data_IF_681923186053
#
_entry.id   IF_681923186053
#
_cell.length_a   1.000
_cell.length_b   1.000
_cell.length_c   1.000
_cell.angle_alpha   90.00
_cell.angle_beta   90.00
_cell.angle_gamma   90.00
#
_symmetry.space_group_name_H-M   'P 1'
#
loop_
_entity.id
_entity.type
_entity.pdbx_description
1 polymer ?
#
# COMPACT_ATOMS: atom_id res chain seq x y z
N UNK A 1 9.46 -10.25 -8.00
CA UNK A 1 9.18 -9.01 -8.92
C UNK A 1 10.45 -8.02 -8.85
N UNK A 2 10.74 -7.51 -9.54
CA UNK A 2 12.08 -6.55 -9.44
C UNK A 2 11.64 -5.35 -9.28
N UNK A 3 12.21 -4.16 -8.52
CA UNK A 3 12.49 -3.13 -7.91
C UNK A 3 11.67 -2.03 -9.09
N UNK A 4 12.17 -2.25 -10.35
CA UNK A 4 11.97 -0.94 -11.57
C UNK A 4 10.34 -1.14 -11.56
N UNK A 5 9.96 -2.81 -11.95
CA UNK A 5 8.34 -2.85 -11.62
C UNK A 5 7.77 -2.48 -10.93
N UNK A 6 8.19 -2.98 -9.35
CA UNK A 6 7.62 -2.43 -8.41
C UNK A 6 7.20 -0.59 -8.26
N UNK A 7 8.50 -0.09 -8.59
CA UNK A 7 8.18 1.39 -8.98
C UNK A 7 6.95 2.03 -9.67
N UNK A 8 6.78 1.32 -10.79
CA UNK A 8 5.91 1.54 -12.05
C UNK A 8 4.51 1.42 -12.46
N UNK A 9 4.10 0.44 -11.21
CA UNK A 9 3.17 0.22 -10.58
C UNK A 9 2.40 1.09 -9.62
N UNK A 10 3.35 1.92 -9.12
CA UNK A 10 2.95 2.72 -7.84
C UNK A 10 3.17 4.11 -7.97
N UNK A 11 4.08 4.32 -9.05
CA UNK A 11 4.61 5.92 -9.08
C UNK A 11 3.50 7.00 -9.47
N UNK A 12 2.55 6.64 -10.07
CA UNK A 12 1.62 7.30 -10.75
C UNK A 12 0.60 7.70 -9.35
N UNK A 13 0.61 6.91 -8.38
CA UNK A 13 -0.51 7.11 -7.58
C UNK A 13 0.14 7.71 -6.44
N UNK A 14 1.84 8.01 -6.39
CA UNK A 14 2.09 9.29 -5.29
C UNK A 14 1.91 10.78 -5.48
N UNK A 15 1.77 11.61 -4.62
CA UNK A 15 1.87 12.96 -5.01
C UNK A 15 3.19 13.86 -5.52
N UNK A 16 3.46 14.51 -6.32
CA UNK A 16 4.34 15.07 -6.65
C UNK A 16 4.39 16.74 -6.27
N UNK A 17 3.84 16.67 -4.91
CA UNK A 17 3.77 18.11 -4.98
C UNK A 17 4.57 18.94 -3.89
N UNK A 18 6.20 18.45 -4.49
CA UNK A 18 7.05 18.83 -3.56
C UNK A 18 7.70 18.87 -2.33
N UNK A 19 6.46 18.51 -1.37
CA UNK A 19 6.24 18.76 -0.18
C UNK A 19 6.62 17.32 0.39
N UNK A 20 7.90 17.39 1.17
CA UNK A 20 7.83 16.01 2.62
C UNK A 20 6.71 15.02 3.12
N UNK A 21 6.27 14.12 2.65
CA UNK A 21 5.41 13.27 3.08
C UNK A 21 5.76 11.59 4.00
N UNK A 22 4.99 11.94 4.92
CA UNK A 22 5.04 10.58 5.71
C UNK A 22 3.64 9.71 4.88
N UNK A 23 4.24 8.28 4.58
CA UNK A 23 3.81 6.96 4.30
C UNK A 23 3.77 5.85 4.63
N UNK A 24 3.01 5.07 5.55
CA UNK A 24 2.98 3.45 5.59
C UNK A 24 3.22 2.45 5.04
N UNK A 25 3.85 1.66 4.68
CA UNK A 25 3.88 0.38 4.47
C UNK A 25 3.35 -0.57 4.78
N UNK A 26 1.91 -0.98 5.02
CA UNK A 26 1.29 -2.18 5.77
C UNK A 26 1.23 -3.57 5.30
N UNK A 27 2.44 -4.17 5.93
CA UNK A 27 2.43 -5.78 5.66
C UNK A 27 4.11 -5.66 4.62
N UNK A 28 4.62 -4.99 4.72
CA UNK A 28 5.98 -4.98 3.89
C UNK A 28 7.13 -6.00 3.90
N UNK A 29 6.68 -7.11 4.22
CA UNK A 29 7.32 -8.10 4.40
C UNK A 29 9.07 -8.05 3.91
N UNK A 30 9.45 -8.40 2.68
CA UNK A 30 11.07 -8.11 2.57
C UNK A 30 11.31 -6.86 2.10
N UNK A 31 10.60 -6.13 2.20
CA UNK A 31 10.63 -4.27 1.46
C UNK A 31 11.17 -4.11 0.44
N UNK A 32 10.58 -5.06 -0.27
CA UNK A 32 10.36 -4.60 -2.26
C UNK A 32 9.64 -2.99 -2.08
N UNK A 33 8.50 -3.48 -2.06
CA UNK A 33 7.36 -1.73 -2.09
C UNK A 33 7.78 -0.92 -1.34
N UNK A 34 8.62 -1.19 0.12
CA UNK A 34 8.90 0.13 0.85
C UNK A 34 10.34 0.93 0.12
N UNK A 35 11.12 0.05 -1.00
CA UNK A 35 12.29 0.57 -1.06
C UNK A 35 11.21 1.45 -2.77
N UNK A 36 10.93 0.96 -3.20
CA UNK A 36 10.07 1.37 -4.37
C UNK A 36 9.33 2.35 -3.87
N UNK A 37 8.22 2.59 -2.86
CA UNK A 37 8.41 3.57 -2.62
C UNK A 37 8.61 5.29 -1.85
N UNK A 38 9.93 4.65 -1.32
CA UNK A 38 11.00 5.51 -1.05
C UNK A 38 11.58 6.43 -2.27
N UNK A 39 11.88 5.99 -3.16
CA UNK A 39 12.38 6.01 -4.88
C UNK A 39 11.42 6.99 -5.55
N UNK A 40 10.38 6.69 -4.82
CA UNK A 40 9.50 7.87 -5.80
C UNK A 40 8.71 8.65 -5.01
N UNK A 41 8.55 8.85 -3.63
CA UNK A 41 8.67 9.84 -2.65
C UNK A 41 9.31 11.59 -2.68
N UNK A 42 8.90 12.55 -2.73
CA UNK A 42 9.92 13.59 -2.43
C UNK A 42 10.99 14.19 -1.57
N UNK A 43 12.03 14.19 -1.64
CA UNK A 43 13.04 14.40 -0.63
C UNK A 43 12.31 14.58 0.41
N UNK A 44 13.19 14.45 1.64
CA UNK A 44 12.53 14.67 3.24
C UNK A 44 11.28 14.26 3.55
N UNK A 45 10.88 13.01 2.89
CA UNK A 45 9.87 12.15 3.14
C UNK A 45 10.21 11.21 3.68
N UNK A 46 9.54 9.99 4.75
CA UNK A 46 9.62 9.42 5.69
C UNK A 46 8.84 8.26 5.61
N UNK A 47 9.03 6.55 5.28
CA UNK A 47 8.28 5.96 4.73
C UNK A 47 8.67 4.71 6.01
N UNK A 48 7.58 4.07 6.98
CA UNK A 48 7.51 3.38 7.98
C UNK A 48 7.06 2.09 7.40
N UNK A 49 7.76 1.20 7.70
CA UNK A 49 7.46 -0.23 7.16
C UNK A 49 7.07 -0.87 8.29
N UNK A 50 5.65 -1.44 7.95
CA UNK A 50 4.78 -2.48 9.49
C UNK A 50 4.56 -3.62 9.06
N UNK A 51 5.24 -4.79 9.52
CA UNK A 51 5.15 -6.13 9.26
C UNK A 51 5.35 -6.86 10.77
N UNK A 52 4.98 -8.02 10.85
CA UNK A 52 4.27 -9.08 12.05
C UNK A 52 5.93 -9.40 11.97
N UNK A 53 6.68 -9.81 11.19
CA UNK A 53 7.96 -9.99 11.09
C UNK A 53 8.85 -8.91 11.06
N UNK A 54 10.09 -9.04 11.84
CA UNK A 54 11.73 -8.20 11.65
C UNK A 54 12.22 -8.77 10.23
N UNK A 55 11.50 -9.32 9.00
CA UNK A 55 12.46 -10.06 8.02
C UNK A 55 12.78 -8.97 6.97
N UNK A 56 12.62 -7.44 6.92
CA UNK A 56 12.91 -6.28 6.61
C UNK A 56 13.69 -5.57 7.34
N UNK A 57 15.18 -5.36 6.78
CA UNK A 57 16.01 -4.30 7.69
C UNK A 57 16.79 -3.46 6.95
N UNK A 58 16.07 -2.09 6.51
CA UNK A 58 17.74 -1.05 5.69
C UNK A 58 18.52 -1.52 5.63
N UNK A 59 18.82 -1.47 4.14
CA UNK A 59 20.55 -1.25 3.88
C UNK A 59 21.09 -0.37 4.49
N UNK A 60 22.35 0.28 4.34
CA UNK A 60 23.14 1.43 4.22
C UNK A 60 22.44 2.39 2.87
N UNK A 61 22.17 1.43 1.83
CA UNK A 61 21.75 2.22 0.70
C UNK A 61 20.37 3.03 0.67
N UNK A 62 19.59 2.06 1.30
CA UNK A 62 18.27 2.65 2.08
C UNK A 62 18.54 3.92 2.25
N UNK A 63 19.25 3.94 3.35
CA UNK A 63 19.61 4.66 4.62
C UNK A 63 20.36 6.05 4.06
N UNK A 64 20.70 6.31 2.83
CA UNK A 64 21.37 7.12 1.88
C UNK A 64 20.32 7.65 0.73
N UNK A 65 19.45 7.31 0.71
CA UNK A 65 18.30 8.01 0.06
C UNK A 65 17.82 9.24 0.49
N UNK A 66 17.15 10.28 -0.20
CA UNK A 66 16.36 11.40 0.25
C UNK A 66 15.19 11.12 1.17
N UNK A 67 14.59 9.86 1.40
CA UNK A 67 13.79 9.71 2.08
C UNK A 67 14.05 8.74 3.16
N UNK A 68 13.85 8.89 4.19
CA UNK A 68 14.08 8.16 5.23
C UNK A 68 12.77 6.93 5.24
N UNK A 69 13.49 6.19 5.68
CA UNK A 69 13.02 3.91 6.01
C UNK A 69 13.16 3.58 7.46
N UNK A 70 11.46 3.79 8.13
CA UNK A 70 12.18 3.50 9.45
C UNK A 70 11.35 1.91 9.42
N UNK A 71 11.44 0.94 10.19
CA UNK A 71 10.71 -0.77 10.30
C UNK A 71 10.17 -0.46 11.84
N UNK A 72 8.98 -1.02 11.92
CA UNK A 72 8.41 -1.55 12.80
C UNK A 72 7.35 -2.70 13.24
N UNK A 73 8.04 -3.53 13.96
CA UNK A 73 7.07 -4.64 14.22
C UNK A 73 5.76 -4.63 14.86
N UNK A 74 4.81 -4.81 13.81
CA UNK A 74 3.63 -4.81 14.61
C UNK A 74 2.03 -6.04 13.65
N UNK A 75 1.17 -6.04 14.28
CA UNK A 75 0.41 -6.48 13.22
C UNK A 75 -0.72 -4.99 12.89
N UNK A 76 -0.69 -5.29 11.65
CA UNK A 76 -1.02 -3.86 10.58
C UNK A 76 -2.62 -3.60 11.32
N UNK A 77 -3.42 -5.11 11.31
CA UNK A 77 -4.48 -5.00 11.59
C UNK A 77 -5.34 -4.40 12.36
N UNK A 78 -4.24 -4.28 13.78
CA UNK A 78 -4.49 -4.28 14.78
C UNK A 78 -4.26 -2.11 15.31
N UNK A 79 -3.71 -1.49 14.41
CA UNK A 79 -3.15 -0.08 14.84
C UNK A 79 -4.53 0.14 14.95
N UNK A 80 -4.56 1.79 15.45
CA UNK A 80 -5.87 2.65 16.03
C UNK A 80 -5.26 3.71 14.98
N UNK A 81 -6.78 4.44 14.92
CA UNK A 81 -6.86 5.76 13.93
C UNK A 81 -5.85 6.51 14.01
N UNK A 82 -5.44 7.08 15.38
CA UNK A 82 -4.64 8.10 15.23
C UNK A 82 -2.58 7.37 14.80
N UNK A 83 -2.48 5.87 15.06
CA UNK A 83 -1.24 5.54 13.74
C UNK A 83 -1.11 5.97 12.40
N UNK A 84 -2.35 6.20 11.92
CA UNK A 84 -2.84 5.91 10.02
C UNK A 84 -2.87 6.99 9.59
N UNK A 85 -3.01 8.50 10.93
CA UNK A 85 -2.72 10.16 10.31
C UNK A 85 -1.12 10.12 9.97
N UNK A 86 -1.73 10.12 8.27
CA UNK A 86 -0.15 10.29 7.36
C UNK A 86 -0.77 10.83 5.87
N UNK A 87 -0.15 10.84 5.25
CA UNK A 87 0.25 11.63 3.58
C UNK A 87 -0.51 10.32 2.83
N UNK A 88 -0.10 9.01 2.98
CA UNK A 88 -0.54 7.93 2.24
C UNK A 88 0.03 6.50 3.02
N UNK A 89 -0.69 5.80 2.48
CA UNK A 89 -0.16 3.85 3.24
C UNK A 89 -0.60 3.45 1.67
N UNK A 90 0.53 2.32 1.47
CA UNK A 90 0.67 1.38 0.60
C UNK A 90 0.50 -0.15 1.34
N UNK A 91 -0.41 -0.66 0.81
CA UNK A 91 -0.49 -1.76 0.94
C UNK A 91 -0.61 -2.65 -0.34
N UNK A 92 0.85 -3.41 -0.03
CA UNK A 92 1.03 -4.47 -1.52
C UNK A 92 1.25 -5.88 -1.29
N UNK A 93 0.29 -6.39 -1.53
CA UNK A 93 0.34 -8.23 -1.50
C UNK A 93 -0.34 -8.42 -0.02
N UNK A 94 -1.01 -7.64 0.43
CA UNK A 94 -1.23 -7.40 2.11
C UNK A 94 -2.77 -7.90 2.29
N UNK A 95 -3.09 -6.89 1.76
CA UNK A 95 -4.62 -6.72 2.09
C UNK A 95 -5.80 -8.15 1.92
N UNK A 96 -5.22 -9.25 1.22
CA UNK A 96 -5.74 -10.65 0.95
C UNK A 96 -5.27 -11.23 2.71
N UNK A 97 -5.01 -10.52 3.34
CA UNK A 97 -4.74 -11.09 5.09
C UNK A 97 -6.18 -10.74 5.49
N UNK A 98 -6.32 -9.68 5.53
CA UNK A 98 -7.55 -9.00 5.93
C UNK A 98 -9.22 -9.81 5.73
N UNK A 99 -9.62 -10.21 6.87
CA UNK A 99 -11.12 -10.84 6.20
C UNK A 99 -12.32 -10.17 6.51
N UNK A 100 -11.97 -8.84 7.11
CA UNK A 100 -12.93 -7.73 7.00
C UNK A 100 -12.31 -6.69 6.21
N UNK A 101 -12.41 -6.58 5.10
CA UNK A 101 -11.59 -5.86 4.26
C UNK A 101 -12.29 -4.49 3.73
N UNK A 102 -13.60 -4.35 3.85
CA UNK A 102 -14.60 -3.37 4.07
C UNK A 102 -14.17 -2.16 5.20
N UNK A 103 -14.61 -3.14 6.70
CA UNK A 103 -14.40 -2.19 7.62
C UNK A 103 -13.06 -1.67 8.16
N UNK A 104 -12.07 -2.42 7.18
CA UNK A 104 -10.68 -1.98 7.55
C UNK A 104 -10.49 -0.94 6.48
N UNK A 105 -10.47 -0.84 5.26
CA UNK A 105 -10.31 0.17 4.62
C UNK A 105 -11.16 1.42 4.79
N UNK A 106 -12.35 0.88 5.16
CA UNK A 106 -13.19 2.60 5.78
C UNK A 106 -12.27 3.10 6.75
N UNK A 107 -12.14 2.09 7.86
CA UNK A 107 -11.43 3.15 9.20
C UNK A 107 -9.66 3.40 8.13
N UNK A 108 -9.00 2.95 7.13
CA UNK A 108 -7.94 3.46 6.95
C UNK A 108 -8.07 4.66 6.11
N UNK A 109 -8.92 5.18 5.26
CA UNK A 109 -9.48 5.87 4.45
C UNK A 109 -9.98 7.09 5.29
N UNK A 110 -10.90 6.69 6.47
CA UNK A 110 -11.07 7.60 7.72
C UNK A 110 -9.85 8.32 8.41
N UNK A 111 -8.96 7.62 8.44
CA UNK A 111 -8.12 8.00 9.19
C UNK A 111 -6.73 8.81 8.52
N UNK A 112 -6.79 8.88 7.26
CA UNK A 112 -5.93 9.50 6.37
C UNK A 112 -5.88 10.89 6.64
N UNK A 113 -5.15 11.69 6.47
CA UNK A 113 -4.94 13.07 6.41
C UNK A 113 -5.16 13.58 5.19
N UNK A 114 -5.79 15.14 5.01
CA UNK A 114 -6.43 15.49 3.80
C UNK A 114 -5.60 15.42 2.91
N UNK A 115 -6.61 15.08 1.72
CA UNK A 115 -6.23 14.13 0.41
C UNK A 115 -4.97 13.42 0.19
N UNK A 116 -5.42 11.97 1.25
CA UNK A 116 -4.21 11.62 1.60
C UNK A 116 -4.66 9.88 0.60
N UNK A 117 -3.95 9.02 0.59
CA UNK A 117 -3.71 8.36 -0.85
C UNK A 117 -3.58 7.16 -0.30
N UNK A 118 -3.88 5.81 -0.70
CA UNK A 118 -4.22 4.65 -0.39
C UNK A 118 -3.84 3.69 -1.67
N UNK A 119 -2.77 3.96 -1.59
CA UNK A 119 -2.35 2.68 -2.46
C UNK A 119 -2.44 1.18 -2.30
N UNK A 120 -3.21 0.77 -3.48
CA UNK A 120 -3.45 -1.29 -3.14
C UNK A 120 -2.55 -1.89 -4.54
N UNK A 121 -2.13 -2.81 -4.12
CA UNK A 121 -1.49 -3.88 -5.33
C UNK A 121 -1.73 -5.34 -4.54
N UNK A 122 -1.93 -5.88 -5.83
CA UNK A 122 -3.12 -7.11 -5.31
C UNK A 122 -3.21 -8.20 -6.54
N UNK A 123 -3.39 -9.52 -6.40
CA UNK A 123 -3.50 -10.16 -7.12
C UNK A 123 -5.15 -10.05 -7.68
N UNK A 124 -5.19 -9.61 -9.36
CA UNK A 124 -6.39 -9.78 -9.93
C UNK A 124 -7.53 -10.76 -10.37
N UNK A 125 -7.96 -10.95 -8.70
CA UNK A 125 -8.66 -12.38 -8.80
C UNK A 125 -9.59 -12.73 -7.36
N UNK A 126 -10.47 -13.01 -7.38
CA UNK A 126 -11.62 -13.45 -6.59
C UNK A 126 -11.56 -15.17 -6.07
N UNK A 127 -10.83 -15.69 -6.42
CA UNK A 127 -10.40 -17.28 -5.92
C UNK A 127 -9.36 -17.17 -5.07
N UNK A 128 -9.42 -17.16 -3.45
CA UNK A 128 -8.96 -17.73 -2.85
C UNK A 128 -8.00 -19.26 -2.96
N UNK A 129 -6.92 -18.63 -1.93
CA UNK A 129 -6.00 -20.16 -1.82
C UNK A 129 -5.02 -20.37 -1.03
N UNK A 130 -4.24 -21.21 0.19
CA UNK A 130 -4.00 -20.85 1.74
C UNK A 130 -2.98 -20.09 1.42
N UNK A 131 -2.59 -19.12 0.43
CA UNK A 131 -1.38 -18.20 0.43
C UNK A 131 -2.06 -16.62 0.09
N UNK A 132 -3.51 -16.76 0.01
CA UNK A 132 -4.16 -15.65 -0.65
C UNK A 132 -5.45 -15.77 -0.34
N UNK A 133 -5.71 -15.92 1.14
CA UNK A 133 -7.28 -16.23 1.72
C UNK A 133 -8.27 -15.55 1.39
N UNK A 134 -8.10 -14.11 1.40
CA UNK A 134 -8.92 -13.20 1.15
C UNK A 134 -8.94 -12.61 -0.33
N UNK A 135 -8.74 -12.82 -1.30
CA UNK A 135 -7.83 -12.11 -2.49
C UNK A 135 -9.39 -10.86 -2.68
N UNK A 136 -8.62 -10.00 -3.69
CA UNK A 136 -9.98 -8.85 -3.79
C UNK A 136 -9.84 -8.79 -4.92
N UNK A 137 -10.40 -8.83 -6.03
CA UNK A 137 -9.86 -8.49 -7.62
C UNK A 137 -10.22 -7.19 -7.97
N UNK A 138 -9.94 -6.17 -8.83
CA UNK A 138 -9.81 -4.55 -8.98
C UNK A 138 -11.38 -4.51 -9.10
N UNK A 139 -12.28 -5.05 -9.71
CA UNK A 139 -13.85 -5.11 -9.73
C UNK A 139 -14.28 -5.09 -9.10
N UNK A 140 -14.01 -5.74 -7.75
CA UNK A 140 -14.45 -6.61 -6.30
C UNK A 140 -14.01 -4.98 -5.59
N UNK A 141 -12.41 -4.88 -5.77
CA UNK A 141 -12.10 -3.69 -4.77
C UNK A 141 -12.90 -2.16 -5.17
N UNK A 142 -13.22 -1.89 -6.46
CA UNK A 142 -14.14 -0.69 -6.68
C UNK A 142 -15.58 -0.71 -6.03
N UNK A 143 -16.20 -2.26 -6.42
CA UNK A 143 -17.64 -2.86 -5.43
C UNK A 143 -17.72 -2.22 -3.98
N UNK A 144 -16.45 -2.74 -3.73
CA UNK A 144 -16.72 -2.74 -2.04
C UNK A 144 -16.02 -1.53 -1.64
N UNK A 145 -15.90 -0.19 -2.20
CA UNK A 145 -15.04 1.09 -1.85
C UNK A 145 -16.30 1.93 -2.21
N UNK A 146 -18.01 1.64 -2.49
CA UNK A 146 -18.73 2.63 -3.21
C UNK A 146 -19.72 2.62 -1.59
N UNK A 147 -19.56 1.60 -0.75
CA UNK A 147 -20.01 2.06 0.36
C UNK A 147 -19.22 2.60 1.66
N UNK A 148 -18.12 3.13 0.75
CA UNK A 148 -16.80 3.86 1.80
C UNK A 148 -16.98 5.24 1.75
N UNK A 149 -15.99 5.97 2.45
CA UNK A 149 -15.49 7.44 2.16
C UNK A 149 -14.84 7.30 0.74
N UNK A 150 -14.43 6.71 -0.18
CA UNK A 150 -14.00 7.02 -1.04
C UNK A 150 -14.65 7.54 -2.48
N UNK A 151 -14.11 8.77 -3.06
CA UNK A 151 -14.70 9.59 -4.52
C UNK A 151 -13.89 8.84 -5.28
N UNK A 152 -12.46 8.97 -5.33
CA UNK A 152 -11.62 8.17 -6.35
C UNK A 152 -11.19 7.22 -6.12
N UNK A 153 -11.49 5.99 -7.83
CA UNK A 153 -10.75 4.74 -7.32
C UNK A 153 -10.23 4.68 -8.79
N UNK A 154 -8.58 4.81 -9.13
CA UNK A 154 -8.19 4.69 -10.49
C UNK A 154 -7.01 3.59 -10.55
N UNK A 155 -7.38 2.91 -11.47
CA UNK A 155 -6.68 1.74 -11.87
C UNK A 155 -4.98 2.56 -12.38
N UNK A 156 -4.09 1.82 -11.62
CA UNK A 156 -2.67 2.57 -11.74
C UNK A 156 -1.70 1.50 -12.99
N UNK A 157 -2.10 0.65 -12.47
CA UNK A 157 -1.12 -0.22 -13.78
C UNK A 157 -1.73 -1.71 -13.30
N UNK A 158 -0.64 -2.81 -13.82
CA UNK A 158 -1.10 -4.20 -13.92
C UNK A 158 0.38 -4.84 -14.31
N UNK A 159 0.37 -5.97 -14.16
CA UNK A 159 1.74 -6.93 -14.17
C UNK A 159 1.17 -8.79 -14.58
N UNK A 160 2.03 -9.07 -14.89
CA UNK A 160 1.74 -10.81 -15.20
C UNK A 160 2.18 -11.24 -13.55
N UNK A 161 1.48 -11.92 -13.27
CA UNK A 161 1.62 -12.94 -11.89
C UNK A 161 2.02 -14.13 -12.42
N UNK A 162 3.50 -14.94 -12.06
CA UNK A 162 3.92 -16.09 -11.74
C UNK A 162 2.80 -17.13 -11.36
N UNK A 163 2.24 -16.62 -10.38
CA UNK A 163 1.41 -17.30 -8.72
C UNK A 163 0.00 -17.00 -8.99
N UNK A 164 -0.56 -16.43 -10.37
CA UNK A 164 -2.02 -16.15 -10.17
C UNK A 164 -2.24 -15.85 -11.74
N UNK A 165 -3.29 -16.67 -12.37
CA UNK A 165 -3.91 -16.18 -13.13
C UNK A 165 -4.28 -15.13 -14.05
N UNK A 166 -4.91 -14.13 -12.46
CA UNK A 166 -5.38 -12.84 -12.98
C UNK A 166 -3.98 -11.43 -12.90
N UNK A 167 -2.68 -11.80 -12.92
CA UNK A 167 -2.01 -10.89 -12.45
C UNK A 167 -2.13 -10.22 -11.83
N UNK A 168 -1.32 -9.09 -11.51
CA UNK A 168 -1.51 -8.49 -10.26
C UNK A 168 -1.84 -6.66 -10.30
N UNK A 169 -2.59 -6.14 -10.15
CA UNK A 169 -3.25 -4.76 -10.14
C UNK A 169 -2.48 -3.49 -9.00
N UNK A 170 -2.77 -2.77 -9.63
CA UNK A 170 -2.06 -1.26 -8.44
C UNK A 170 -3.22 -0.77 -8.74
N UNK A 171 -4.21 0.58 -7.52
CA UNK A 171 -4.89 1.20 -7.54
C UNK A 171 -4.72 2.19 -6.39
N UNK A 172 -4.90 3.17 -6.19
CA UNK A 172 -5.23 4.43 -5.91
C UNK A 172 -6.49 4.42 -5.85
N UNK A 173 -6.59 5.15 -4.34
CA UNK A 173 -7.84 5.36 -3.89
C UNK A 173 -7.61 6.57 -3.25
N UNK A 174 -8.74 7.58 -2.43
CA UNK A 174 -8.77 8.93 -2.28
C UNK A 174 -9.60 9.12 -1.76
N UNK A 175 -9.62 9.42 -0.49
CA UNK A 175 -10.71 9.96 0.44
C UNK A 175 -11.63 11.00 -0.22
N UNK A 176 -13.03 11.36 0.15
CA UNK A 176 -13.52 12.12 0.22
C UNK A 176 -12.81 13.75 1.02
N UNK A 177 -12.91 14.95 0.61
CA UNK A 177 -12.37 15.99 1.73
C UNK A 177 -12.70 16.40 2.26
#
# INVERSE_FOLDING_TARGET
>A
MELSTAIKLIENGVSNAGDAQSWLDLGAGNGLFTRALAAVLPSGSVVTAIDKSSSFSPTKNDLQGATRIDTRVADFTTLRSEDLKVNGILMANSLHYVKDQEGFLKKVLDSLLPDGRLIVVEYDTDRGNMWVPYPLSFSSLTSLLTETSAEVVTRLGSTPSQFQRGGIYSALIMSAA
#
